data_IF_513729349087
#
_entry.id   IF_513729349087
#
_cell.length_a   1.000
_cell.length_b   1.000
_cell.length_c   1.000
_cell.angle_alpha   90.00
_cell.angle_beta   90.00
_cell.angle_gamma   90.00
#
_symmetry.space_group_name_H-M   'P 1'
#
loop_
_entity.id
_entity.type
_entity.pdbx_description
1 polymer ?
#
# COMPACT_ATOMS: atom_id res chain seq x y z
N UNK A 1 -16.40 -2.53 9.18
CA UNK A 1 -17.19 -2.73 9.82
C UNK A 1 -17.43 -4.05 10.34
N UNK A 2 -17.59 -4.94 9.68
CA UNK A 2 -17.84 -6.81 10.20
C UNK A 2 -17.24 -7.06 10.77
N UNK A 3 -16.14 -7.38 10.87
CA UNK A 3 -14.69 -7.87 11.07
C UNK A 3 -14.26 -7.32 12.33
N UNK A 4 -14.57 -5.86 12.71
CA UNK A 4 -14.55 -4.90 13.87
C UNK A 4 -15.63 -5.53 15.31
N UNK A 5 -16.70 -5.97 14.50
CA UNK A 5 -17.80 -6.30 15.24
C UNK A 5 -17.82 -7.49 15.99
N UNK A 6 -17.01 -8.18 15.53
CA UNK A 6 -16.96 -9.83 15.90
C UNK A 6 -16.05 -9.56 17.88
N UNK A 7 -16.83 -10.54 18.44
CA UNK A 7 -16.51 -10.32 19.76
C UNK A 7 -14.78 -10.87 20.17
N UNK A 8 -14.37 -11.75 19.27
CA UNK A 8 -12.45 -12.09 19.42
C UNK A 8 -12.08 -10.96 18.79
N UNK A 9 -12.42 -10.32 17.85
CA UNK A 9 -11.71 -9.02 17.14
C UNK A 9 -11.79 -8.15 18.47
N UNK A 10 -12.84 -8.03 18.82
CA UNK A 10 -13.00 -6.80 19.71
C UNK A 10 -11.74 -7.06 21.05
N UNK A 11 -12.00 -8.34 21.79
CA UNK A 11 -11.36 -8.87 22.85
C UNK A 11 -9.58 -9.01 22.32
N UNK A 12 -9.39 -9.12 21.18
CA UNK A 12 -7.83 -8.62 21.30
C UNK A 12 -7.61 -6.57 20.98
N UNK A 13 -8.52 -6.58 20.02
CA UNK A 13 -7.87 -5.08 20.45
C UNK A 13 -8.01 -4.36 21.44
N UNK A 14 -8.95 -4.81 22.58
CA UNK A 14 -8.75 -4.48 23.54
C UNK A 14 -7.61 -4.59 24.49
N UNK A 15 -6.95 -5.68 24.40
CA UNK A 15 -5.70 -6.48 25.29
C UNK A 15 -4.42 -5.90 24.77
N UNK A 16 -4.48 -5.91 23.24
CA UNK A 16 -3.18 -5.57 22.50
C UNK A 16 -2.94 -4.37 22.23
N UNK A 17 -1.45 -3.56 21.82
CA UNK A 17 -1.85 -3.02 21.03
C UNK A 17 -1.27 -3.13 19.80
N UNK A 18 -2.24 -2.59 18.22
CA UNK A 18 -1.75 -2.82 16.91
C UNK A 18 -0.77 -1.64 16.30
N UNK A 19 0.09 -2.23 15.61
CA UNK A 19 1.01 -1.64 14.38
C UNK A 19 0.70 -1.99 13.38
N UNK A 20 -0.28 -1.17 12.58
CA UNK A 20 -0.74 -1.28 11.11
C UNK A 20 -0.46 -0.59 10.23
N UNK A 21 0.23 -1.39 9.04
CA UNK A 21 -0.11 -0.49 7.68
C UNK A 21 -0.97 -0.77 6.66
N UNK A 22 -1.30 -0.33 5.78
CA UNK A 22 -1.99 -0.79 4.62
C UNK A 22 -1.09 -1.51 3.85
N UNK A 23 -2.04 -2.69 2.98
CA UNK A 23 -1.37 -3.28 1.92
C UNK A 23 -2.32 -2.33 -0.12
N UNK A 24 -2.33 -3.02 -0.55
CA UNK A 24 -3.18 -2.58 -1.88
C UNK A 24 -4.77 -2.98 -1.27
N UNK A 25 -5.26 -3.69 -0.77
CA UNK A 25 -6.77 -4.00 -0.76
C UNK A 25 -7.32 -3.10 0.25
N UNK A 26 -7.04 -2.01 1.08
CA UNK A 26 -7.34 -1.35 1.95
C UNK A 26 -8.16 -0.53 1.13
N UNK A 27 -7.23 0.24 -0.01
CA UNK A 27 -7.58 0.66 -1.15
C UNK A 27 -8.16 0.20 -2.72
N UNK A 28 -7.19 -0.38 -3.70
CA UNK A 28 -7.78 -0.95 -4.56
C UNK A 28 -7.10 -2.07 -5.00
N UNK A 29 -7.03 -3.04 -5.73
CA UNK A 29 -6.67 -4.18 -6.18
C UNK A 29 -4.58 -3.59 -6.77
N UNK A 30 -3.54 -3.72 -6.39
CA UNK A 30 -2.14 -3.74 -7.29
C UNK A 30 -2.10 -1.99 -6.88
N UNK A 31 -2.78 -1.26 -5.99
CA UNK A 31 -3.09 0.19 -5.78
C UNK A 31 -0.86 0.62 -6.03
N UNK A 32 -1.21 1.84 -6.81
CA UNK A 32 -0.06 2.49 -6.72
C UNK A 32 0.03 3.97 -6.77
N UNK A 33 0.71 5.19 -6.63
CA UNK A 33 0.34 6.41 -6.44
C UNK A 33 -0.31 7.20 -7.22
N UNK A 34 -0.46 6.66 -8.25
CA UNK A 34 -1.58 7.49 -9.30
C UNK A 34 -2.27 6.36 -9.95
N UNK A 35 -3.02 5.41 -9.14
CA UNK A 35 -4.07 4.43 -9.62
C UNK A 35 -3.59 3.21 -9.35
N UNK A 36 -4.86 2.40 -9.37
CA UNK A 36 -5.17 1.15 -9.25
C UNK A 36 -5.42 0.13 -10.36
N UNK A 37 -5.05 -1.61 -10.12
CA UNK A 37 -5.15 -2.49 -11.33
C UNK A 37 -6.66 -2.53 -11.71
N UNK A 38 -7.56 -2.26 -10.83
CA UNK A 38 -9.06 -2.65 -10.84
C UNK A 38 -9.81 -1.43 -11.16
N UNK A 39 -9.00 -0.22 -10.92
CA UNK A 39 -9.60 1.40 -11.12
C UNK A 39 -10.26 1.68 -12.34
N UNK A 40 -10.96 2.29 -13.70
CA UNK A 40 -11.02 2.20 -14.59
C UNK A 40 -11.65 3.66 -14.39
N UNK A 41 -10.97 5.25 -14.55
CA UNK A 41 -12.23 6.37 -14.71
C UNK A 41 -12.73 6.44 -15.80
N UNK A 42 -12.43 5.91 -17.13
CA UNK A 42 -13.11 5.83 -18.73
C UNK A 42 -14.15 4.50 -18.29
N UNK A 43 -14.54 4.03 -17.50
CA UNK A 43 -15.86 3.12 -17.35
C UNK A 43 -16.77 3.75 -15.95
N UNK A 44 -16.69 5.04 -15.55
CA UNK A 44 -16.82 5.88 -14.80
C UNK A 44 -16.97 5.66 -13.22
N UNK A 45 -15.72 5.03 -12.78
CA UNK A 45 -15.61 4.78 -11.27
C UNK A 45 -15.04 6.03 -10.90
N UNK A 46 -14.73 7.04 -11.74
CA UNK A 46 -14.71 7.86 -10.82
C UNK A 46 -13.59 8.44 -11.31
N UNK A 47 -12.35 10.00 -10.34
CA UNK A 47 -10.86 9.93 -10.10
C UNK A 47 -10.41 9.26 -9.30
N UNK A 48 -9.22 8.69 -9.68
CA UNK A 48 -8.44 8.40 -8.62
C UNK A 48 -8.41 8.76 -7.25
N UNK A 49 -8.02 9.68 -7.03
CA UNK A 49 -7.60 10.60 -5.88
C UNK A 49 -8.56 10.82 -4.71
N UNK A 50 -9.98 11.48 -5.32
CA UNK A 50 -11.29 11.02 -4.79
C UNK A 50 -11.22 9.66 -4.01
N UNK A 51 -11.44 8.83 -4.98
CA UNK A 51 -11.40 7.18 -4.67
C UNK A 51 -10.50 7.01 -3.12
N UNK A 52 -9.04 7.27 -3.28
CA UNK A 52 -7.79 7.15 -2.60
C UNK A 52 -8.45 7.89 -1.38
N UNK A 53 -8.52 9.16 -1.65
CA UNK A 53 -8.67 10.07 -0.32
C UNK A 53 -9.63 9.37 0.51
N UNK A 54 -11.02 8.98 0.21
CA UNK A 54 -12.19 8.05 0.91
C UNK A 54 -11.54 7.14 1.12
N UNK A 55 -10.73 6.29 0.58
CA UNK A 55 -10.63 5.15 1.39
C UNK A 55 -9.11 5.76 2.68
N UNK A 56 -8.42 5.88 2.06
CA UNK A 56 -7.33 6.88 3.07
C UNK A 56 -8.17 7.33 4.31
N UNK A 57 -9.03 8.08 4.34
CA UNK A 57 -10.39 8.53 5.22
C UNK A 57 -10.74 7.60 6.20
N UNK A 58 -11.41 6.71 5.61
CA UNK A 58 -12.02 5.24 6.49
C UNK A 58 -10.78 4.66 7.22
N UNK A 59 -9.64 4.37 6.81
CA UNK A 59 -9.03 3.21 7.21
C UNK A 59 -8.01 4.40 8.77
N UNK A 60 -8.22 5.25 8.44
CA UNK A 60 -7.84 6.97 9.88
C UNK A 60 -8.86 6.44 10.90
N UNK A 61 -10.31 7.05 9.90
CA UNK A 61 -11.39 6.38 10.79
C UNK A 61 -11.47 4.86 11.73
N UNK A 62 -11.15 3.73 11.05
CA UNK A 62 -11.46 2.48 11.90
C UNK A 62 -10.22 1.57 12.18
N UNK A 63 -9.04 2.68 12.12
CA UNK A 63 -7.61 2.01 12.64
C UNK A 63 -6.97 2.91 13.99
N UNK A 64 -6.27 2.25 14.69
CA UNK A 64 -6.51 3.52 15.91
C UNK A 64 -5.13 3.91 15.39
N UNK A 65 -4.91 4.84 14.84
CA UNK A 65 -3.83 5.69 14.17
C UNK A 65 -3.37 6.75 14.72
N UNK A 66 -2.89 7.22 14.83
CA UNK A 66 -2.53 8.81 15.40
C UNK A 66 -2.66 9.53 13.81
N UNK A 67 -3.47 10.68 13.29
CA UNK A 67 -1.99 11.49 12.43
C UNK A 67 -1.58 12.75 12.75
N UNK A 68 -0.46 12.99 11.72
CA UNK A 68 0.14 13.81 12.37
C UNK A 68 -0.56 15.17 11.76
N UNK A 69 -0.87 15.55 12.37
CA UNK A 69 -2.18 17.27 11.90
C UNK A 69 -0.89 18.39 11.19
N UNK A 70 0.55 17.93 11.36
CA UNK A 70 1.37 18.97 10.62
C UNK A 70 1.35 18.55 8.99
N UNK A 71 1.20 16.99 8.88
CA UNK A 71 0.86 16.49 7.41
C UNK A 71 0.37 16.86 6.89
N UNK A 72 0.41 17.93 5.13
CA UNK A 72 -0.68 17.60 4.49
C UNK A 72 -1.18 16.66 3.64
N UNK A 73 -0.93 15.47 4.10
CA UNK A 73 -1.26 13.85 3.65
C UNK A 73 -1.24 13.04 4.51
N UNK A 74 -2.00 12.29 4.97
CA UNK A 74 -1.88 11.06 6.14
C UNK A 74 -0.72 10.00 5.41
N UNK A 75 0.13 10.47 6.30
CA UNK A 75 1.25 9.35 6.37
C UNK A 75 1.25 8.62 7.46
N UNK A 76 1.37 6.83 6.82
CA UNK A 76 1.37 5.67 7.54
C UNK A 76 2.56 5.44 8.13
N UNK A 77 3.68 5.59 7.34
CA UNK A 77 4.58 4.99 7.41
C UNK A 77 5.62 5.76 8.88
N UNK A 78 6.17 4.94 9.76
CA UNK A 78 6.52 5.73 10.70
C UNK A 78 7.41 4.86 11.63
N UNK A 79 8.24 5.54 12.48
CA UNK A 79 8.89 4.33 13.15
C UNK A 79 8.91 4.42 14.74
N UNK A 80 9.07 2.96 15.54
CA UNK A 80 8.79 3.36 17.09
C UNK A 80 10.21 2.86 17.40
N UNK A 81 10.46 3.47 18.56
CA UNK A 81 11.71 2.91 19.04
C UNK A 81 11.24 2.60 20.55
N UNK A 82 11.83 1.42 20.65
CA UNK A 82 11.79 0.41 22.03
C UNK A 82 13.37 0.41 22.32
N UNK A 83 13.58 1.58 23.54
CA UNK A 83 14.45 2.44 24.17
C UNK A 83 15.86 1.96 23.47
N UNK A 84 17.05 0.89 23.68
CA UNK A 84 18.25 0.67 23.07
C UNK A 84 17.93 -0.64 22.28
N UNK A 85 16.60 -0.86 22.44
CA UNK A 85 16.91 -2.83 22.07
C UNK A 85 16.59 -2.90 20.67
N UNK A 86 15.23 -1.97 19.84
CA UNK A 86 14.84 -2.23 18.72
C UNK A 86 14.53 -0.68 18.23
N UNK A 87 14.35 -0.60 16.86
CA UNK A 87 13.60 -0.02 16.07
C UNK A 87 12.52 -0.38 15.29
N UNK A 88 11.21 -0.37 15.34
CA UNK A 88 9.98 -1.04 14.14
C UNK A 88 9.68 0.02 13.41
N UNK A 89 10.20 -0.35 12.09
CA UNK A 89 9.71 0.76 10.97
C UNK A 89 8.76 0.06 9.97
N UNK A 90 8.07 0.72 9.96
CA UNK A 90 6.34 0.65 9.27
C UNK A 90 6.60 1.58 7.59
N UNK A 91 6.62 0.63 7.13
CA UNK A 91 6.73 1.18 5.75
C UNK A 91 5.58 1.63 4.89
N UNK A 92 5.04 2.12 3.92
CA UNK A 92 4.10 2.42 3.04
C UNK A 92 4.67 1.51 1.92
N UNK A 93 4.28 0.76 1.33
CA UNK A 93 4.60 0.05 0.52
C UNK A 93 3.69 0.36 -1.27
N UNK A 94 3.06 1.38 -0.43
CA UNK A 94 1.84 2.01 -2.06
C UNK A 94 1.79 3.11 -2.08
N UNK A 95 1.95 3.96 -1.26
CA UNK A 95 1.45 5.15 -1.86
C UNK A 95 2.44 6.29 -2.74
N UNK A 96 3.34 5.06 -2.85
CA UNK A 96 4.53 5.98 -3.08
C UNK A 96 5.59 5.29 -4.23
N UNK A 97 4.78 4.23 -4.51
CA UNK A 97 5.36 3.61 -5.68
C UNK A 97 4.77 3.83 -6.88
N UNK A 98 5.58 3.52 -7.67
CA UNK A 98 5.50 3.15 -9.63
C UNK A 98 4.32 2.53 -9.68
N UNK A 99 3.19 2.81 -10.92
CA UNK A 99 2.43 1.23 -11.37
C UNK A 99 3.56 0.20 -11.61
N UNK A 100 2.62 -0.96 -10.90
CA UNK A 100 3.63 -1.96 -11.43
C UNK A 100 3.78 -2.24 -12.74
N UNK A 101 5.27 -2.96 -13.83
CA UNK A 101 5.15 -2.79 -14.77
C UNK A 101 3.86 -3.78 -15.47
N UNK A 102 3.55 -3.53 -16.97
CA UNK A 102 2.45 -4.33 -17.40
C UNK A 102 3.34 -6.02 -17.44
N UNK A 103 3.34 -6.58 -16.71
CA UNK A 103 3.95 -7.72 -16.56
C UNK A 103 2.44 -8.75 -16.77
N UNK A 104 2.50 -9.16 -17.80
CA UNK A 104 1.43 -10.29 -18.32
C UNK A 104 1.79 -11.17 -17.34
N UNK A 105 1.22 -11.63 -16.16
CA UNK A 105 1.62 -12.70 -15.59
C UNK A 105 1.25 -14.04 -16.20
N UNK A 106 1.57 -13.71 -17.41
CA UNK A 106 0.93 -15.12 -18.58
C UNK A 106 1.51 -16.36 -17.64
N UNK A 107 0.47 -17.55 -17.81
CA UNK A 107 0.65 -18.59 -17.45
C UNK A 107 2.13 -19.34 -17.81
N UNK A 108 3.11 -18.80 -18.76
CA UNK A 108 4.53 -18.85 -19.18
C UNK A 108 5.78 -18.50 -17.55
N UNK A 109 5.30 -19.45 -16.59
CA UNK A 109 6.38 -19.89 -16.03
C UNK A 109 7.48 -20.24 -17.01
N UNK A 110 8.15 -19.78 -17.76
CA UNK A 110 8.87 -20.17 -18.80
C UNK A 110 10.27 -20.50 -18.44
N UNK A 111 10.49 -20.94 -17.09
CA UNK A 111 11.83 -21.16 -16.65
C UNK A 111 12.71 -20.19 -16.02
N UNK A 112 12.42 -19.19 -16.99
CA UNK A 112 14.01 -17.87 -16.55
C UNK A 112 13.75 -17.24 -15.10
N UNK A 113 15.04 -17.25 -14.81
CA UNK A 113 15.31 -16.68 -13.76
C UNK A 113 15.29 -15.41 -13.56
N UNK A 114 15.15 -14.95 -12.32
CA UNK A 114 14.86 -13.31 -11.63
C UNK A 114 15.95 -12.40 -12.57
N UNK A 115 17.23 -12.67 -12.54
CA UNK A 115 17.84 -12.49 -13.43
C UNK A 115 17.71 -11.82 -14.54
N UNK A 116 17.13 -13.14 -15.37
CA UNK A 116 17.24 -12.78 -16.66
C UNK A 116 16.13 -12.12 -16.89
N UNK A 117 15.26 -11.32 -15.85
CA UNK A 117 14.20 -10.96 -16.32
C UNK A 117 14.07 -9.32 -16.00
N UNK A 118 15.06 -9.01 -15.15
CA UNK A 118 15.93 -7.53 -14.77
C UNK A 118 16.62 -6.95 -15.85
N UNK A 119 16.98 -8.03 -17.07
CA UNK A 119 17.98 -7.79 -17.98
C UNK A 119 17.30 -7.35 -18.86
N UNK A 120 16.16 -8.15 -19.43
CA UNK A 120 15.04 -7.16 -20.57
C UNK A 120 14.57 -6.25 -20.00
N UNK A 121 14.27 -5.52 -19.06
CA UNK A 121 13.77 -4.01 -18.22
C UNK A 121 14.50 -3.20 -18.50
N UNK A 122 15.64 -3.01 -18.78
CA UNK A 122 16.87 -1.87 -18.57
C UNK A 122 16.49 -1.54 -19.84
N UNK A 123 15.94 0.07 -19.71
CA UNK A 123 15.85 0.53 -20.42
C UNK A 123 17.53 1.21 -21.18
N UNK A 124 17.15 1.50 -22.68
CA UNK A 124 18.29 1.83 -23.24
C UNK A 124 18.69 3.23 -23.08
N UNK A 125 18.04 3.50 -22.61
CA UNK A 125 18.15 5.36 -23.05
C UNK A 125 18.85 5.84 -21.21
N UNK A 126 19.59 4.95 -20.56
CA UNK A 126 20.28 5.08 -19.17
C UNK A 126 21.91 5.16 -19.49
N UNK A 127 22.63 5.56 -20.66
CA UNK A 127 23.33 5.34 -21.04
C UNK A 127 24.31 6.44 -21.93
N UNK A 128 23.59 7.37 -22.34
CA UNK A 128 23.74 8.85 -23.51
C UNK A 128 23.81 9.75 -22.15
N UNK A 129 24.84 10.12 -21.18
CA UNK A 129 25.70 11.09 -21.13
C UNK A 129 26.60 10.95 -20.06
#
# INVERSE_FOLDING_TARGET
>A
AQYKADPDSHAVHRQHPFNVVWDDHELANNTWSGGAQNHNPEKGEGDWFVRRNAAVQAFFEWMPLREDAAALSPLIYRTHRFGDLADLVMLDTRSFRDKQPDWTYGDDYTGQSPADRLDEHRSPQALDD
#
